data_IF_811201268119
#
_entry.id   IF_811201268119
#
_cell.length_a   1.000
_cell.length_b   1.000
_cell.length_c   1.000
_cell.angle_alpha   90.00
_cell.angle_beta   90.00
_cell.angle_gamma   90.00
#
_symmetry.space_group_name_H-M   'P 1'
#
loop_
_entity.id
_entity.type
_entity.pdbx_description
1 polymer ?
#
# COMPACT_ATOMS: atom_id res chain seq x y z
N UNK A 1 -1.35 31.23 8.99
CA UNK A 1 -1.60 30.46 9.75
C UNK A 1 -2.20 29.51 9.17
N UNK A 2 -1.70 28.30 9.33
CA UNK A 2 -1.91 26.77 8.60
C UNK A 2 -2.67 25.97 9.67
N UNK A 3 -3.41 25.07 9.02
CA UNK A 3 -4.74 24.60 10.16
C UNK A 3 -3.24 22.57 10.24
N UNK A 4 -3.68 22.08 11.37
CA UNK A 4 -3.22 21.25 11.61
C UNK A 4 -4.75 20.07 12.08
N UNK A 5 -4.72 19.02 11.34
CA UNK A 5 -5.78 17.87 12.04
C UNK A 5 -6.38 17.06 10.42
N UNK A 6 -6.76 16.12 10.71
CA UNK A 6 -7.12 15.00 9.85
C UNK A 6 -8.52 15.14 9.27
N UNK A 7 -8.55 15.50 7.75
CA UNK A 7 -10.37 15.30 7.01
C UNK A 7 -10.15 14.09 6.36
N UNK A 8 -11.59 13.92 5.74
CA UNK A 8 -11.60 12.70 5.02
C UNK A 8 -12.41 13.90 3.77
N UNK A 9 -12.35 12.82 2.30
CA UNK A 9 -13.11 12.85 1.73
C UNK A 9 -13.74 12.03 0.56
N UNK A 10 -14.60 11.21 1.15
CA UNK A 10 -14.92 10.07 0.89
C UNK A 10 -14.22 8.77 1.63
N UNK A 11 -13.15 7.93 0.69
CA UNK A 11 -12.29 6.97 1.84
C UNK A 11 -11.31 7.53 1.98
N UNK A 12 -10.61 8.34 1.02
CA UNK A 12 -9.39 9.43 0.99
C UNK A 12 -9.44 10.11 2.66
N UNK A 13 -8.76 10.13 3.37
CA UNK A 13 -8.12 10.86 4.74
C UNK A 13 -7.03 11.27 5.02
N UNK A 14 -7.08 12.92 4.82
CA UNK A 14 -6.25 14.11 4.19
C UNK A 14 -5.52 14.53 5.68
N UNK A 15 -4.23 14.70 6.18
CA UNK A 15 -3.52 14.79 6.81
C UNK A 15 -2.91 16.30 6.49
N UNK A 16 -3.29 17.50 7.73
CA UNK A 16 -3.00 18.96 7.26
C UNK A 16 -2.42 18.90 8.59
N UNK A 17 -0.56 19.37 8.12
CA UNK A 17 0.47 19.84 8.58
C UNK A 17 0.43 20.30 9.70
N UNK A 18 -0.03 21.72 9.61
CA UNK A 18 -0.28 22.98 10.73
C UNK A 18 1.34 23.92 10.13
N UNK A 19 2.04 23.79 9.48
CA UNK A 19 3.69 24.21 9.39
C UNK A 19 3.26 25.49 8.79
N UNK A 20 2.82 26.38 9.74
CA UNK A 20 2.71 27.89 9.90
C UNK A 20 3.97 28.66 9.54
N UNK A 21 3.81 29.13 8.47
CA UNK A 21 5.33 29.74 7.88
C UNK A 21 5.29 31.50 7.86
N UNK A 22 5.74 31.95 8.47
CA UNK A 22 6.63 33.77 8.53
C UNK A 22 8.09 34.09 7.54
N UNK A 23 7.70 34.68 6.51
CA UNK A 23 8.35 35.36 5.46
C UNK A 23 8.85 37.08 4.99
N UNK A 24 10.16 37.20 5.09
CA UNK A 24 10.35 38.90 4.89
C UNK A 24 9.38 39.38 3.62
N UNK A 25 9.96 40.48 4.03
CA UNK A 25 9.70 41.71 2.57
C UNK A 25 10.23 41.05 0.94
N UNK A 26 11.10 40.17 0.76
CA UNK A 26 11.93 39.57 0.08
C UNK A 26 11.47 38.13 -0.15
N UNK A 27 10.29 37.82 0.46
CA UNK A 27 10.00 35.98 0.39
C UNK A 27 10.87 35.36 1.24
N UNK A 28 11.78 35.54 1.64
CA UNK A 28 12.70 34.11 2.17
C UNK A 28 12.26 34.08 3.60
N UNK A 29 12.38 32.47 4.01
CA UNK A 29 11.72 31.72 5.01
C UNK A 29 12.69 32.57 6.18
N UNK A 30 11.40 33.26 7.70
CA UNK A 30 12.03 33.65 8.46
C UNK A 30 11.63 32.41 10.05
N UNK A 31 10.82 31.64 9.59
CA UNK A 31 10.51 30.38 10.48
C UNK A 31 9.20 29.69 10.24
N UNK A 32 9.04 28.66 10.29
CA UNK A 32 8.53 27.74 9.92
C UNK A 32 7.71 26.89 11.25
N UNK A 33 6.64 26.46 11.40
CA UNK A 33 6.06 25.53 12.50
C UNK A 33 6.35 24.41 12.15
N UNK A 34 6.47 23.66 13.21
CA UNK A 34 7.32 22.28 13.48
C UNK A 34 5.78 21.48 12.66
N UNK A 35 5.75 20.30 12.05
CA UNK A 35 4.58 19.73 11.31
C UNK A 35 4.07 19.15 12.68
N UNK A 36 2.79 19.02 12.59
CA UNK A 36 1.43 18.36 13.62
C UNK A 36 1.72 18.48 14.59
N UNK A 37 1.81 19.60 15.14
CA UNK A 37 2.44 20.10 16.25
C UNK A 37 1.33 21.52 16.96
N UNK A 38 0.62 21.45 17.79
CA UNK A 38 0.19 22.81 17.96
C UNK A 38 1.20 23.83 18.83
N UNK A 39 1.46 24.58 17.70
CA UNK A 39 2.66 26.07 17.87
C UNK A 39 2.21 26.75 18.24
N UNK A 40 2.82 27.87 18.61
CA UNK A 40 2.47 29.25 19.23
C UNK A 40 3.56 29.84 19.17
N UNK A 41 4.12 30.62 18.33
CA UNK A 41 4.47 31.34 17.96
C UNK A 41 4.85 32.82 17.53
N UNK A 42 5.63 33.92 18.47
CA UNK A 42 5.23 35.34 18.94
C UNK A 42 6.38 36.10 18.05
N UNK A 43 6.38 36.64 16.90
CA UNK A 43 7.14 37.70 15.88
C UNK A 43 7.28 39.06 16.32
N UNK A 44 8.28 39.43 16.60
CA UNK A 44 8.48 41.00 16.94
C UNK A 44 8.66 41.20 15.09
N UNK A 45 7.80 42.42 14.83
CA UNK A 45 7.99 43.79 13.78
C UNK A 45 8.26 44.58 13.99
N UNK A 46 9.81 45.38 13.14
CA UNK A 46 10.39 46.34 13.15
C UNK A 46 9.12 47.21 11.88
N UNK A 47 8.81 48.07 12.55
CA UNK A 47 7.95 49.03 11.58
C UNK A 47 9.34 50.03 10.92
N UNK A 48 10.36 50.01 11.31
CA UNK A 48 11.34 51.21 10.68
C UNK A 48 12.30 50.35 9.78
N UNK A 49 12.51 49.31 9.52
CA UNK A 49 13.53 48.39 8.50
C UNK A 49 12.40 47.61 7.77
N UNK A 50 11.29 47.40 8.53
CA UNK A 50 9.73 46.29 7.76
C UNK A 50 11.16 44.61 7.92
N UNK A 51 11.63 44.72 9.30
CA UNK A 51 11.93 43.36 9.47
C UNK A 51 11.21 42.68 10.58
N UNK A 52 10.80 41.45 10.22
CA UNK A 52 10.11 40.55 11.14
C UNK A 52 11.64 39.56 12.28
N UNK A 53 11.05 39.06 13.30
CA UNK A 53 12.19 38.09 13.94
C UNK A 53 11.01 37.47 14.51
N UNK A 54 11.72 36.24 15.16
CA UNK A 54 10.47 35.01 16.05
C UNK A 54 11.46 35.41 17.38
N UNK A 55 10.42 35.27 18.39
CA UNK A 55 10.93 35.57 19.82
C UNK A 55 12.01 34.35 20.04
N UNK A 56 11.85 32.84 19.37
CA UNK A 56 12.77 32.26 19.70
C UNK A 56 13.18 31.47 18.33
N UNK A 57 14.83 31.28 18.39
CA UNK A 57 15.14 30.42 17.28
C UNK A 57 14.39 29.17 16.90
N UNK A 58 13.87 28.91 15.79
CA UNK A 58 12.86 27.87 14.82
C UNK A 58 14.22 26.80 14.36
N UNK A 59 14.02 25.68 14.93
CA UNK A 59 15.11 24.11 14.24
C UNK A 59 14.34 23.94 12.82
N UNK A 60 15.05 24.03 11.91
CA UNK A 60 14.69 23.87 10.23
C UNK A 60 13.69 22.10 10.72
N UNK A 61 13.15 22.70 9.60
CA UNK A 61 11.74 20.98 9.53
C UNK A 61 12.33 19.88 8.94
N UNK A 62 12.79 18.87 9.11
CA UNK A 62 13.32 17.81 8.06
C UNK A 62 12.09 18.23 7.00
N UNK A 63 12.58 17.95 5.94
CA UNK A 63 11.77 18.13 4.31
C UNK A 63 11.19 16.87 4.44
N UNK A 64 11.36 15.53 4.99
CA UNK A 64 10.85 14.40 4.86
C UNK A 64 9.80 14.18 5.61
N UNK A 65 8.29 14.53 5.34
CA UNK A 65 7.05 14.35 6.35
C UNK A 65 6.68 13.01 6.22
N UNK A 66 7.23 11.91 5.86
CA UNK A 66 6.84 10.74 5.27
C UNK A 66 6.15 10.05 6.58
N UNK A 67 6.88 10.12 7.49
CA UNK A 67 6.82 9.29 8.76
C UNK A 67 6.28 10.08 10.00
N UNK A 68 6.19 11.32 9.93
CA UNK A 68 5.52 12.29 10.67
C UNK A 68 3.89 11.89 10.44
N UNK A 69 3.32 12.65 9.18
CA UNK A 69 2.20 12.60 8.56
C UNK A 69 1.50 10.93 8.81
N UNK A 70 2.25 9.85 8.46
CA UNK A 70 1.72 8.77 8.88
C UNK A 70 1.70 8.15 10.57
N UNK A 71 1.87 8.64 11.20
CA UNK A 71 2.11 8.44 12.64
C UNK A 71 0.53 9.41 13.14
N UNK A 72 1.22 10.67 12.71
CA UNK A 72 -0.19 12.05 13.32
C UNK A 72 -1.58 11.05 12.35
N UNK A 73 -1.55 11.22 11.01
CA UNK A 73 -2.99 10.47 10.29
C UNK A 73 -3.15 9.50 10.81
N UNK A 74 -2.53 8.53 10.89
CA UNK A 74 -2.95 7.12 11.60
C UNK A 74 -3.54 6.86 13.08
N UNK A 75 -2.81 8.04 13.77
CA UNK A 75 -3.03 8.26 15.18
C UNK A 75 -4.69 9.13 15.34
N UNK A 76 -4.79 10.41 14.66
CA UNK A 76 -5.89 11.02 14.77
C UNK A 76 -7.06 10.52 14.26
N UNK A 77 -6.75 9.18 12.99
CA UNK A 77 -8.05 8.56 12.64
C UNK A 77 -8.60 7.16 13.51
N UNK A 78 -7.86 6.88 14.50
CA UNK A 78 -8.00 5.78 15.39
C UNK A 78 -8.55 6.47 16.47
N UNK A 79 -8.25 7.94 16.69
CA UNK A 79 -9.03 8.78 17.58
C UNK A 79 -10.35 9.16 17.40
N UNK A 80 -10.30 9.73 15.89
CA UNK A 80 -11.31 9.87 15.72
C UNK A 80 -12.54 9.02 15.55
N UNK A 81 -12.52 7.46 15.42
CA UNK A 81 -13.45 6.26 15.48
C UNK A 81 -13.37 6.30 16.83
N UNK A 82 -12.55 6.47 17.77
CA UNK A 82 -12.90 5.85 19.34
C UNK A 82 -11.54 4.33 19.35
N UNK A 83 -10.62 4.39 18.78
CA UNK A 83 -10.34 2.75 18.78
C UNK A 83 -8.98 2.90 19.38
N UNK A 84 -8.68 2.62 20.36
CA UNK A 84 -7.36 2.17 21.11
C UNK A 84 -6.66 0.86 20.63
N UNK A 85 -7.22 -0.64 20.09
CA UNK A 85 -6.93 -1.42 20.24
C UNK A 85 -6.74 -1.79 18.56
N UNK A 86 -5.43 -2.58 18.38
CA UNK A 86 -5.62 -2.85 16.67
C UNK A 86 -5.46 -4.35 16.95
N UNK A 87 -5.51 -5.08 15.95
CA UNK A 87 -5.76 -6.56 15.38
C UNK A 87 -4.80 -6.00 13.88
N UNK A 88 -3.95 -6.79 13.46
CA UNK A 88 -2.66 -7.01 11.96
C UNK A 88 -2.73 -8.25 12.17
N UNK A 89 -2.84 -8.30 10.97
CA UNK A 89 -2.37 -9.80 10.26
C UNK A 89 -0.91 -9.88 9.72
N UNK A 90 0.09 -10.48 10.08
CA UNK A 90 1.45 -10.68 10.00
C UNK A 90 2.08 -11.53 9.11
N UNK A 91 2.71 -11.70 7.65
CA UNK A 91 2.43 -12.90 7.14
C UNK A 91 4.32 -13.24 6.73
N UNK A 92 4.91 -12.39 7.11
CA UNK A 92 5.87 -12.03 7.35
C UNK A 92 6.92 -11.33 6.20
N UNK A 93 5.89 -10.68 5.18
CA UNK A 93 6.52 -9.59 4.64
C UNK A 93 6.64 -8.44 4.55
N UNK A 94 6.83 -7.79 3.97
CA UNK A 94 7.23 -6.60 4.47
C UNK A 94 5.81 -5.36 4.65
N UNK A 95 4.76 -5.34 4.30
CA UNK A 95 3.67 -4.82 3.80
C UNK A 95 3.11 -4.55 5.61
N UNK A 96 2.95 -6.00 5.40
CA UNK A 96 2.50 -6.00 7.31
C UNK A 96 3.07 -5.75 8.25
N UNK A 97 4.81 -6.00 8.09
CA UNK A 97 5.60 -5.44 9.12
C UNK A 97 5.49 -4.01 8.93
N UNK A 98 5.72 -3.19 8.52
CA UNK A 98 5.73 -1.72 7.72
C UNK A 98 4.42 -1.51 8.89
N UNK A 99 2.97 -1.84 8.63
CA UNK A 99 2.05 -1.47 9.15
C UNK A 99 1.95 -1.81 10.71
N UNK A 100 2.69 -3.05 11.14
CA UNK A 100 3.06 -3.49 12.81
C UNK A 100 3.69 -2.22 13.51
N UNK A 101 5.37 -1.90 12.40
CA UNK A 101 5.79 -1.04 13.32
C UNK A 101 5.40 0.38 13.51
N UNK A 102 4.61 0.59 12.37
CA UNK A 102 3.47 2.42 12.00
C UNK A 102 2.80 2.41 13.30
N UNK A 103 2.39 1.34 13.21
CA UNK A 103 1.40 0.99 14.76
C UNK A 103 1.68 1.18 15.92
N UNK A 104 2.80 0.15 16.19
CA UNK A 104 3.09 0.61 17.35
C UNK A 104 4.62 1.83 17.99
N UNK A 105 4.81 2.32 16.48
CA UNK A 105 5.07 3.82 17.06
C UNK A 105 4.27 4.76 17.69
N UNK A 106 2.98 4.11 17.84
CA UNK A 106 2.18 5.26 17.98
C UNK A 106 0.98 4.54 19.24
N UNK A 107 0.78 3.47 19.37
CA UNK A 107 0.39 2.50 20.26
C UNK A 107 1.18 1.93 21.04
N UNK A 108 0.90 1.92 22.53
CA UNK A 108 1.45 0.81 23.26
C UNK A 108 1.37 -0.86 22.77
N UNK A 109 2.23 -1.32 23.31
CA UNK A 109 2.49 -2.93 22.86
C UNK A 109 1.09 -3.81 23.19
N UNK A 110 0.91 -3.61 24.57
CA UNK A 110 -0.20 -4.40 24.87
C UNK A 110 -1.78 -3.98 24.43
N UNK A 111 -1.97 -3.06 23.00
CA UNK A 111 -3.09 -2.18 22.29
C UNK A 111 -2.95 -3.15 21.04
N UNK A 112 -1.79 -3.68 20.98
CA UNK A 112 -1.32 -4.78 19.69
C UNK A 112 -1.55 -5.80 19.29
N UNK A 113 -2.15 -6.79 18.88
CA UNK A 113 -2.38 -8.23 18.71
C UNK A 113 -2.12 -8.19 17.62
N UNK A 114 -0.71 -9.06 17.21
CA UNK A 114 -0.10 -9.79 15.84
C UNK A 114 -0.79 -10.96 15.46
N UNK A 115 -1.38 -11.46 14.69
CA UNK A 115 -1.88 -13.06 13.96
C UNK A 115 -1.36 -13.08 12.65
N UNK A 116 -0.45 -14.70 13.10
CA UNK A 116 0.07 -15.40 12.05
C UNK A 116 -1.00 -16.40 11.37
N UNK A 117 -1.59 -16.10 10.24
CA UNK A 117 -2.86 -17.61 9.94
C UNK A 117 -1.92 -18.20 8.50
N UNK A 118 -1.03 -19.29 9.02
CA UNK A 118 -0.49 -19.96 8.32
C UNK A 118 -1.45 -21.15 7.61
N UNK A 119 -0.93 -21.45 6.41
CA UNK A 119 -1.34 -22.88 5.74
C UNK A 119 -0.14 -23.76 5.46
N UNK A 120 -0.68 -24.70 4.76
CA UNK A 120 0.59 -25.79 4.30
C UNK A 120 1.73 -25.14 3.60
N UNK A 121 1.39 -24.01 2.88
CA UNK A 121 2.12 -23.45 1.71
C UNK A 121 3.05 -22.19 2.48
N UNK A 122 2.64 -21.80 3.95
CA UNK A 122 3.60 -20.57 4.01
C UNK A 122 5.45 -21.48 4.97
N UNK A 123 5.87 -20.84 4.03
CA UNK A 123 7.76 -20.71 4.92
C UNK A 123 8.17 -21.02 6.01
N UNK A 124 8.59 -21.71 6.28
CA UNK A 124 9.40 -21.73 7.86
C UNK A 124 9.77 -20.39 8.63
N UNK A 125 10.80 -19.76 6.86
CA UNK A 125 11.19 -18.63 6.48
C UNK A 125 10.25 -17.45 7.21
N UNK A 126 9.23 -17.20 6.34
CA UNK A 126 8.44 -16.20 6.40
C UNK A 126 7.94 -15.84 8.16
N UNK A 127 7.39 -17.53 8.87
CA UNK A 127 6.80 -17.62 9.85
C UNK A 127 8.23 -17.15 10.89
N UNK A 128 9.19 -17.46 10.84
CA UNK A 128 10.32 -17.08 11.57
C UNK A 128 10.71 -15.34 12.15
N UNK A 129 10.25 -14.76 10.32
CA UNK A 129 10.24 -13.25 9.83
C UNK A 129 9.32 -12.98 10.47
N UNK A 130 8.07 -13.31 10.43
CA UNK A 130 7.21 -12.52 11.33
C UNK A 130 7.30 -12.67 12.86
N UNK A 131 7.48 -13.74 13.90
CA UNK A 131 7.78 -14.17 15.29
C UNK A 131 9.28 -13.40 15.46
N UNK A 132 9.69 -13.13 14.98
CA UNK A 132 11.34 -11.95 15.18
C UNK A 132 10.33 -10.67 15.06
N UNK A 133 9.68 -10.14 14.26
CA UNK A 133 9.13 -8.61 13.90
C UNK A 133 8.40 -8.70 15.42
N UNK A 134 7.09 -9.64 16.04
CA UNK A 134 6.55 -9.74 17.28
C UNK A 134 7.57 -9.14 18.46
N UNK A 135 8.79 -9.88 18.65
CA UNK A 135 9.58 -10.06 19.91
C UNK A 135 10.05 -8.49 19.34
N UNK A 136 10.32 -8.37 18.40
CA UNK A 136 11.55 -6.72 18.34
C UNK A 136 10.49 -5.65 18.91
N UNK A 137 8.87 -6.21 18.19
CA UNK A 137 8.17 -4.75 18.66
C UNK A 137 7.98 -4.77 19.82
N UNK A 138 7.76 -6.38 20.87
CA UNK A 138 7.67 -6.55 22.23
C UNK A 138 5.97 -6.59 22.19
N UNK A 139 5.11 -6.83 20.79
CA UNK A 139 3.80 -7.46 20.79
C UNK A 139 3.35 -8.80 20.98
N UNK A 140 2.36 -9.38 21.49
CA UNK A 140 1.83 -10.52 21.74
C UNK A 140 1.41 -10.74 20.28
N UNK A 141 1.50 -12.10 19.34
CA UNK A 141 1.82 -12.51 18.42
C UNK A 141 0.83 -13.96 18.60
N UNK A 142 -0.21 -14.23 18.22
CA UNK A 142 -0.82 -15.24 17.76
C UNK A 142 -0.86 -16.08 16.36
N UNK A 143 -1.00 -17.92 16.13
CA UNK A 143 -0.30 -18.39 15.37
C UNK A 143 -2.13 -19.04 15.25
N UNK A 144 -2.53 -19.12 14.01
CA UNK A 144 -3.97 -19.78 13.67
C UNK A 144 -4.09 -20.63 12.97
N UNK A 145 -3.62 -21.15 12.63
CA UNK A 145 -3.67 -22.25 11.10
C UNK A 145 -4.89 -22.09 11.16
N UNK A 146 -4.99 -21.93 9.32
CA UNK A 146 -6.43 -22.20 8.94
C UNK A 146 -6.81 -23.22 7.88
N UNK A 147 -5.62 -24.05 7.07
CA UNK A 147 -5.93 -25.04 6.25
C UNK A 147 -6.67 -25.95 6.25
N UNK A 148 -7.02 -26.37 7.93
CA UNK A 148 -8.55 -27.54 7.92
C UNK A 148 -9.61 -27.28 7.60
N UNK A 149 -10.07 -25.59 7.98
CA UNK A 149 -11.30 -25.00 7.99
C UNK A 149 -11.31 -25.11 5.94
N UNK A 150 -10.09 -24.06 5.23
CA UNK A 150 -10.38 -24.10 3.60
C UNK A 150 -10.58 -25.42 3.09
N UNK A 151 -9.76 -26.57 3.52
CA UNK A 151 -10.34 -28.13 3.02
C UNK A 151 -11.71 -27.86 2.94
N UNK A 152 -12.06 -28.60 4.58
CA UNK A 152 -13.59 -28.25 4.73
C UNK A 152 -14.15 -27.86 4.46
N UNK A 153 -14.41 -26.11 3.92
CA UNK A 153 -14.93 -25.55 2.99
C UNK A 153 -14.74 -26.07 1.72
N UNK A 154 -14.04 -26.41 1.03
CA UNK A 154 -13.65 -26.89 -0.45
C UNK A 154 -14.47 -28.02 -0.62
N UNK A 155 -14.38 -29.30 0.32
CA UNK A 155 -15.02 -30.50 0.96
C UNK A 155 -16.23 -30.28 0.73
N UNK A 156 -17.15 -29.46 1.33
CA UNK A 156 -18.20 -28.73 1.61
C UNK A 156 -19.17 -28.63 -0.08
N UNK A 157 -17.95 -27.55 -0.72
CA UNK A 157 -18.80 -27.00 -1.53
C UNK A 157 -18.61 -27.62 -3.07
N UNK A 158 -17.28 -28.91 -2.96
CA UNK A 158 -17.11 -29.69 -4.23
C UNK A 158 -18.60 -30.51 -4.82
N UNK A 159 -18.79 -30.21 -6.69
CA UNK A 159 -20.15 -30.90 -6.45
C UNK A 159 -21.20 -30.63 -6.27
N UNK A 160 -21.42 -29.83 -5.70
CA UNK A 160 -22.66 -28.64 -5.58
C UNK A 160 -23.15 -28.49 -6.72
N UNK A 161 -24.92 -28.63 -7.00
CA UNK A 161 -25.17 -27.83 -8.34
C UNK A 161 -25.72 -26.42 -8.62
N UNK A 162 -24.96 -26.19 -9.66
CA UNK A 162 -25.70 -25.09 -10.66
C UNK A 162 -26.41 -24.92 -11.30
N UNK A 163 -27.12 -23.99 -12.15
CA UNK A 163 -27.87 -24.25 -13.18
C UNK A 163 -26.86 -24.96 -14.45
N UNK A 164 -26.35 -24.73 -14.56
CA UNK A 164 -25.99 -25.64 -15.76
C UNK A 164 -24.48 -26.58 -15.64
N UNK A 165 -24.30 -26.77 -14.45
CA UNK A 165 -23.04 -27.47 -14.20
C UNK A 165 -23.14 -27.88 -12.79
N UNK A 166 -21.77 -28.40 -12.35
CA UNK A 166 -21.42 -27.83 -10.70
C UNK A 166 -20.55 -27.38 -10.20
N UNK A 167 -20.40 -27.32 -8.91
CA UNK A 167 -19.10 -26.61 -8.31
C UNK A 167 -17.79 -27.14 -8.08
N UNK A 168 -16.54 -26.61 -9.09
CA UNK A 168 -15.60 -27.13 -9.56
C UNK A 168 -14.34 -25.96 -8.89
N UNK A 169 -14.17 -26.18 -7.59
CA UNK A 169 -13.19 -24.98 -6.66
C UNK A 169 -11.68 -25.17 -7.34
N UNK A 170 -11.21 -24.19 -8.13
CA UNK A 170 -9.62 -24.57 -9.04
C UNK A 170 -9.36 -23.38 -7.79
N UNK A 171 -7.58 -23.56 -8.21
CA UNK A 171 -6.56 -23.48 -7.06
C UNK A 171 -6.82 -22.01 -6.56
N UNK A 172 -6.60 -20.94 -7.77
CA UNK A 172 -7.08 -20.12 -7.66
C UNK A 172 -8.36 -19.40 -6.71
N UNK A 173 -9.81 -19.94 -7.36
CA UNK A 173 -10.60 -20.14 -5.88
C UNK A 173 -10.02 -20.36 -4.60
N UNK A 174 -9.32 -21.47 -4.11
CA UNK A 174 -8.93 -21.79 -2.92
C UNK A 174 -7.94 -20.73 -2.15
N UNK A 175 -7.18 -19.98 -3.31
CA UNK A 175 -6.28 -18.62 -3.00
C UNK A 175 -7.23 -17.80 -2.19
N UNK A 176 -8.25 -17.50 -3.04
CA UNK A 176 -8.72 -16.24 -2.65
C UNK A 176 -10.11 -16.80 -1.66
N UNK A 177 -10.68 -17.82 -0.93
CA UNK A 177 -10.93 -18.40 0.12
C UNK A 177 -10.04 -18.15 1.32
N UNK A 178 -8.63 -19.01 1.39
CA UNK A 178 -7.80 -18.56 2.60
C UNK A 178 -7.31 -17.17 2.73
N UNK A 179 -7.83 -15.68 1.68
CA UNK A 179 -7.37 -14.61 1.73
C UNK A 179 -8.64 -13.55 2.93
N UNK A 180 -9.73 -14.32 2.35
CA UNK A 180 -10.91 -14.26 3.19
C UNK A 180 -11.24 -14.74 4.29
N UNK A 181 -10.54 -16.05 4.40
CA UNK A 181 -10.62 -16.89 5.69
C UNK A 181 -9.61 -15.86 6.63
N UNK A 182 -8.30 -15.56 6.52
CA UNK A 182 -7.14 -14.77 7.00
C UNK A 182 -8.48 -13.39 7.75
N UNK A 183 -8.83 -12.69 7.03
CA UNK A 183 -9.15 -11.48 7.29
C UNK A 183 -10.95 -11.54 7.69
N UNK A 184 -11.87 -11.81 6.90
CA UNK A 184 -12.94 -11.71 7.30
C UNK A 184 -13.60 -12.64 8.27
N UNK A 185 -12.83 -13.66 8.66
CA UNK A 185 -13.34 -14.59 9.63
C UNK A 185 -12.31 -14.42 10.99
N UNK A 186 -10.97 -14.87 10.66
CA UNK A 186 -10.05 -14.86 11.90
C UNK A 186 -9.69 -13.26 12.49
N UNK A 187 -9.53 -12.53 11.38
CA UNK A 187 -8.91 -11.29 11.88
C UNK A 187 -9.93 -9.94 12.77
N UNK A 188 -11.52 -10.46 11.99
CA UNK A 188 -12.44 -9.63 12.42
C UNK A 188 -12.96 -10.27 13.88
N UNK A 189 -13.00 -11.82 14.12
CA UNK A 189 -13.59 -12.24 14.75
C UNK A 189 -12.28 -11.92 16.34
N UNK A 190 -10.79 -11.99 16.45
CA UNK A 190 -9.92 -11.57 16.70
C UNK A 190 -10.43 -10.19 17.45
N UNK A 191 -10.52 -8.98 16.29
CA UNK A 191 -10.54 -7.77 16.72
C UNK A 191 -11.69 -7.77 17.97
N UNK A 192 -12.71 -8.32 17.12
CA UNK A 192 -14.10 -8.27 18.33
C UNK A 192 -13.98 -8.41 19.76
N UNK A 193 -13.45 -9.34 19.51
CA UNK A 193 -12.66 -9.86 21.12
C UNK A 193 -11.80 -9.63 22.23
N UNK A 194 -10.66 -8.84 21.19
CA UNK A 194 -9.87 -7.66 21.88
C UNK A 194 -10.04 -6.61 21.97
N UNK A 195 -11.26 -6.08 21.73
CA UNK A 195 -12.24 -5.01 22.07
C UNK A 195 -11.42 -3.73 20.81
N UNK A 196 -11.03 -4.04 20.19
CA UNK A 196 -10.64 -3.55 18.85
C UNK A 196 -10.60 -3.08 17.22
N UNK A 197 -10.48 -2.43 16.12
CA UNK A 197 -10.41 -2.94 15.02
C UNK A 197 -9.11 -3.89 14.39
N UNK A 198 -9.46 -4.22 13.00
CA UNK A 198 -8.27 -4.83 12.93
C UNK A 198 -7.68 -4.09 11.16
N UNK A 199 -7.17 -3.94 10.81
CA UNK A 199 -6.02 -3.22 10.02
C UNK A 199 -5.97 -4.33 8.35
N UNK A 200 -6.09 -3.01 7.24
CA UNK A 200 -5.89 -3.42 6.32
C UNK A 200 -4.31 -3.30 5.69
N UNK A 201 -3.57 -4.02 5.34
CA UNK A 201 -2.13 -4.08 4.88
C UNK A 201 -1.77 -3.60 3.39
N UNK A 202 -2.63 -3.63 2.89
CA UNK A 202 -2.51 -3.27 1.20
C UNK A 202 -1.91 -2.28 0.89
N UNK A 203 -1.04 -2.26 -0.11
CA UNK A 203 -0.46 -1.10 -0.86
C UNK A 203 -0.71 -0.31 -2.42
N UNK A 204 -0.72 0.33 -2.78
CA UNK A 204 -1.17 1.17 -3.88
C UNK A 204 -0.94 0.52 -5.16
N UNK A 205 0.29 -0.28 -5.14
CA UNK A 205 0.70 -0.99 -6.41
C UNK A 205 -0.42 -2.23 -6.83
N UNK A 206 -0.49 -2.89 -5.49
CA UNK A 206 -1.77 -4.14 -5.60
C UNK A 206 -3.29 -3.87 -5.92
N UNK A 207 -3.59 -2.71 -4.71
CA UNK A 207 -4.62 -1.96 -5.34
C UNK A 207 -5.04 -1.89 -6.61
N UNK A 208 -4.26 -1.05 -7.21
CA UNK A 208 -4.15 -0.45 -8.52
C UNK A 208 -4.80 -0.97 -9.66
N UNK A 209 -4.57 -2.35 -9.31
CA UNK A 209 -4.71 -3.90 -10.43
C UNK A 209 -5.47 -4.69 -10.13
N UNK A 210 -5.92 -4.27 -8.50
CA UNK A 210 -6.58 -5.61 -7.87
C UNK A 210 -5.81 -6.77 -7.68
N UNK A 211 -4.02 -6.49 -7.38
CA UNK A 211 -3.70 -7.91 -6.99
C UNK A 211 -4.14 -7.99 -4.95
N UNK A 212 -5.01 -8.76 -5.14
CA UNK A 212 -5.60 -8.55 -4.38
C UNK A 212 -7.33 -9.54 -3.98
N UNK A 213 -7.82 -9.53 -2.80
CA UNK A 213 -9.01 -10.33 -2.49
C UNK A 213 -10.17 -9.77 -2.16
N UNK A 214 -11.29 -9.35 -2.88
CA UNK A 214 -12.32 -8.91 -2.40
C UNK A 214 -13.04 -9.67 -1.10
N UNK A 215 -13.08 -8.64 0.03
CA UNK A 215 -13.35 -9.19 1.45
C UNK A 215 -12.41 -9.81 2.35
N UNK A 216 -11.27 -10.21 1.64
CA UNK A 216 -9.98 -10.70 2.31
C UNK A 216 -8.89 -9.91 2.77
N UNK A 217 -7.62 -9.95 2.09
CA UNK A 217 -6.44 -9.25 2.68
C UNK A 217 -6.96 -7.55 2.16
N UNK A 218 -7.67 -7.43 0.84
CA UNK A 218 -8.27 -5.62 1.20
C UNK A 218 -9.05 -5.57 2.06
N UNK A 219 -9.72 -6.48 3.19
CA UNK A 219 -10.49 -5.75 4.32
C UNK A 219 -9.74 -5.84 5.69
N UNK A 220 -10.20 -4.54 6.40
CA UNK A 220 -10.61 -3.92 7.36
C UNK A 220 -10.97 -2.33 7.85
N UNK A 221 -10.84 -2.05 8.97
CA UNK A 221 -11.41 -0.26 9.06
C UNK A 221 -10.32 0.49 8.49
N UNK A 222 -9.21 0.33 8.42
CA UNK A 222 -8.22 1.46 7.56
C UNK A 222 -7.17 1.02 7.43
N UNK A 223 -6.80 1.27 6.14
CA UNK A 223 -5.52 0.97 5.18
C UNK A 223 -4.69 2.35 4.81
N UNK A 224 -3.76 2.05 6.18
CA UNK A 224 -3.19 3.64 6.38
C UNK A 224 -2.20 3.35 5.26
N UNK A 225 -1.54 2.60 4.78
CA UNK A 225 -0.23 2.28 3.71
C UNK A 225 -0.99 2.46 2.43
N UNK A 226 -2.22 2.18 2.30
CA UNK A 226 -2.74 2.05 0.81
C UNK A 226 -2.54 2.69 -0.14
N UNK A 227 -1.54 4.11 0.15
CA UNK A 227 -1.80 5.32 -0.68
C UNK A 227 0.02 5.19 -0.97
N UNK A 228 0.58 4.20 -0.33
CA UNK A 228 2.30 4.52 -0.92
C UNK A 228 2.37 2.86 -1.95
N UNK A 229 3.20 3.30 -3.32
CA UNK A 229 3.71 2.14 -3.80
C UNK A 229 4.84 1.34 -3.13
N UNK A 230 5.27 0.53 -3.88
CA UNK A 230 5.86 -0.73 -3.10
C UNK A 230 7.07 -0.33 -2.71
N UNK A 231 7.55 0.07 -3.45
CA UNK A 231 9.13 1.00 -2.93
C UNK A 231 8.81 1.91 -2.06
N UNK A 232 7.61 2.92 -1.91
CA UNK A 232 7.18 3.60 -0.48
C UNK A 232 7.79 2.87 0.78
N UNK A 233 6.57 1.66 0.32
CA UNK A 233 6.53 0.95 1.78
C UNK A 233 8.31 0.39 2.08
N UNK A 234 8.80 -0.29 1.51
CA UNK A 234 10.21 -0.14 1.43
C UNK A 234 10.73 0.67 2.28
N UNK A 235 10.74 2.08 1.89
CA UNK A 235 11.62 3.57 2.09
C UNK A 235 11.13 3.82 3.31
N UNK A 236 9.58 3.47 4.00
CA UNK A 236 8.37 3.77 5.47
C UNK A 236 9.32 2.90 6.58
N UNK A 237 9.38 1.69 5.69
CA UNK A 237 9.82 0.52 6.60
C UNK A 237 11.19 1.11 7.00
N UNK A 238 12.41 1.14 6.46
CA UNK A 238 13.34 2.07 6.56
C UNK A 238 13.92 2.81 7.86
N UNK A 239 12.83 3.96 7.51
CA UNK A 239 12.33 5.16 8.40
C UNK A 239 12.19 4.59 9.39
N UNK A 240 11.11 4.03 9.51
CA UNK A 240 10.64 3.51 11.08
C UNK A 240 11.73 2.87 11.89
N UNK A 241 12.71 2.02 11.14
CA UNK A 241 13.65 1.38 11.67
C UNK A 241 14.59 2.48 12.13
N UNK A 242 15.14 3.66 11.54
CA UNK A 242 15.77 4.51 11.96
C UNK A 242 15.11 5.49 13.03
N UNK A 243 14.08 5.51 12.80
CA UNK A 243 13.18 6.43 14.18
C UNK A 243 12.66 5.42 15.46
N UNK A 244 13.24 4.30 15.49
CA UNK A 244 13.29 3.33 16.75
C UNK A 244 14.87 3.00 17.26
N UNK A 245 15.49 4.08 16.33
CA UNK A 245 17.25 3.39 16.73
C UNK A 245 17.98 2.42 16.94
N UNK A 246 16.86 1.09 15.76
CA UNK A 246 17.33 -0.46 15.72
C UNK A 246 16.39 -1.05 14.89
N UNK A 247 16.92 -2.16 14.70
CA UNK A 247 16.01 -2.90 13.43
C UNK A 247 15.11 -3.37 14.18
N UNK A 248 13.82 -2.76 14.26
CA UNK A 248 12.24 -3.65 14.34
C UNK A 248 11.70 -4.42 13.78
N UNK A 249 11.86 -3.58 12.28
CA UNK A 249 11.66 -4.39 11.39
C UNK A 249 13.14 -5.63 11.00
N UNK A 250 12.77 -6.87 11.00
CA UNK A 250 14.37 -7.57 10.31
C UNK A 250 14.78 -7.15 9.18
N UNK A 251 15.81 -7.43 8.81
CA UNK A 251 16.51 -7.23 7.22
C UNK A 251 16.12 -8.36 6.40
N UNK A 252 15.80 -9.57 6.94
CA UNK A 252 15.46 -10.82 6.40
C UNK A 252 14.27 -10.38 5.62
N UNK A 253 13.26 -9.33 6.40
CA UNK A 253 11.64 -8.76 5.63
C UNK A 253 11.93 -7.96 4.46
N UNK A 254 13.46 -7.08 4.47
CA UNK A 254 13.40 -6.17 3.19
C UNK A 254 14.32 -6.85 1.82
N UNK A 255 14.16 -8.42 2.58
CA UNK A 255 14.85 -8.97 1.11
C UNK A 255 14.48 -9.88 0.76
N UNK A 256 13.64 -10.77 1.73
CA UNK A 256 12.56 -11.74 1.08
C UNK A 256 11.83 -11.49 -0.11
N UNK A 257 11.98 -12.24 -0.82
CA UNK A 257 11.14 -11.77 -2.16
C UNK A 257 9.22 -11.86 -1.90
N UNK A 258 8.97 -10.81 -2.73
CA UNK A 258 7.15 -10.78 -2.06
C UNK A 258 6.64 -11.62 -2.87
N UNK A 259 5.28 -12.42 -1.80
CA UNK A 259 4.55 -13.06 -2.14
C UNK A 259 3.10 -13.30 -1.31
N UNK A 260 2.46 -13.46 -1.33
CA UNK A 260 0.94 -14.11 -0.46
C UNK A 260 1.08 -15.72 0.01
N UNK A 261 2.13 -16.35 -0.40
CA UNK A 261 2.27 -17.65 -0.27
C UNK A 261 0.86 -18.71 0.00
N UNK A 262 0.28 -18.27 -0.98
CA UNK A 262 -1.32 -18.73 -0.89
C UNK A 262 -1.49 -20.44 -1.64
N UNK A 263 -0.46 -20.69 -2.36
CA UNK A 263 -0.09 -22.02 -3.55
C UNK A 263 1.55 -22.21 -3.84
N UNK A 264 1.65 -23.34 -4.29
CA UNK A 264 2.81 -23.82 -4.67
C UNK A 264 3.88 -22.83 -5.57
N UNK A 265 2.89 -22.07 -6.31
CA UNK A 265 3.45 -21.50 -7.32
C UNK A 265 4.24 -19.84 -7.15
N UNK A 266 3.60 -20.00 -5.11
CA UNK A 266 4.63 -18.62 -4.52
C UNK A 266 4.89 -19.10 -3.58
N UNK A 267 5.86 -20.12 -3.78
CA UNK A 267 7.03 -20.34 -2.81
C UNK A 267 8.46 -19.78 -2.47
N UNK A 268 8.55 -19.03 -1.61
CA UNK A 268 9.55 -18.07 -1.81
C UNK A 268 11.05 -18.74 -1.45
N UNK A 269 11.25 -20.01 -0.84
CA UNK A 269 12.35 -20.70 -0.79
C UNK A 269 13.00 -21.05 -2.08
N UNK A 270 11.87 -21.15 -2.78
CA UNK A 270 12.14 -21.66 -4.30
C UNK A 270 12.27 -20.18 -5.48
N UNK A 271 12.34 -19.23 -5.21
CA UNK A 271 12.37 -17.96 -5.97
C UNK A 271 11.46 -17.77 -6.33
N UNK A 272 10.21 -18.01 -6.40
CA UNK A 272 8.25 -18.48 -6.33
C UNK A 272 8.08 -16.98 -5.95
N UNK A 273 7.36 -15.58 -6.57
CA UNK A 273 6.91 -14.95 -5.68
C UNK A 273 5.38 -14.54 -6.38
N UNK A 274 4.98 -13.12 -6.10
CA UNK A 274 4.06 -12.27 -6.84
C UNK A 274 4.26 -12.34 -8.50
N UNK A 275 3.18 -12.41 -8.96
CA UNK A 275 3.73 -12.27 -10.99
C UNK A 275 3.69 -10.74 -11.09
N UNK A 276 4.02 -9.73 -10.44
CA UNK A 276 4.63 -8.34 -10.05
C UNK A 276 6.05 -7.97 -10.12
N UNK A 277 6.33 -7.11 -10.88
CA UNK A 277 7.31 -7.07 -11.09
C UNK A 277 7.52 -5.94 -10.64
N UNK A 278 7.95 -5.82 -9.66
CA UNK A 278 7.42 -4.37 -8.36
C UNK A 278 8.54 -2.44 -8.85
N UNK A 279 9.95 -3.16 -8.95
CA UNK A 279 10.40 -2.43 -9.48
C UNK A 279 10.47 -1.77 -10.83
N UNK A 280 9.33 -2.61 -11.63
CA UNK A 280 9.20 -2.23 -13.43
C UNK A 280 7.39 -1.32 -13.01
N UNK A 281 6.83 -2.20 -12.24
CA UNK A 281 5.20 -1.91 -12.14
C UNK A 281 4.60 -0.85 -11.51
N UNK A 282 5.49 -0.44 -10.36
CA UNK A 282 5.03 -0.02 -9.38
C UNK A 282 5.00 2.41 -10.36
N UNK A 283 6.43 2.01 -10.94
CA UNK A 283 6.51 3.30 -11.98
C UNK A 283 5.48 3.38 -13.54
N UNK A 284 5.14 1.81 -13.90
CA UNK A 284 3.94 2.13 -15.17
C UNK A 284 2.61 2.20 -14.49
N UNK A 285 2.22 1.72 -13.47
CA UNK A 285 0.51 1.88 -12.69
C UNK A 285 1.05 3.33 -11.79
N UNK A 286 1.89 3.78 -11.42
CA UNK A 286 2.05 5.43 -11.76
C UNK A 286 1.58 5.86 -12.18
N UNK A 287 2.06 5.99 -13.59
CA UNK A 287 1.92 6.77 -15.06
C UNK A 287 0.83 6.58 -15.52
N UNK A 288 -0.03 5.82 -14.75
CA UNK A 288 -1.69 5.31 -15.80
C UNK A 288 -2.05 6.60 -14.40
N UNK A 289 -1.69 6.97 -13.49
CA UNK A 289 -2.39 7.76 -12.14
C UNK A 289 -1.94 9.40 -11.79
N UNK A 290 -1.14 9.11 -11.37
CA UNK A 290 -0.55 10.59 -10.83
C UNK A 290 -0.12 11.78 -11.53
N UNK A 291 0.63 11.22 -12.74
CA UNK A 291 0.71 12.54 -13.58
C UNK A 291 -0.40 13.24 -14.48
N UNK A 292 -0.13 14.68 -14.39
CA UNK A 292 -1.23 15.55 -14.88
C UNK A 292 -1.82 14.85 -15.95
N UNK A 293 -0.88 14.78 -17.22
CA UNK A 293 -1.14 13.96 -18.14
C UNK A 293 -0.84 12.68 -18.04
N UNK A 294 -2.06 11.49 -17.57
CA UNK A 294 -1.85 10.11 -17.45
C UNK A 294 -1.36 9.41 -19.01
N UNK A 295 -0.51 8.62 -18.54
CA UNK A 295 -0.31 7.91 -19.64
C UNK A 295 -1.74 6.87 -20.14
N UNK A 296 -1.61 6.78 -20.97
CA UNK A 296 -2.57 5.38 -21.72
C UNK A 296 -1.63 4.29 -22.43
N UNK A 297 -2.23 2.97 -22.48
CA UNK A 297 -1.61 1.95 -23.40
C UNK A 297 -1.05 2.47 -24.62
N UNK A 298 -1.67 3.32 -25.47
CA UNK A 298 -1.25 3.91 -26.63
C UNK A 298 0.40 4.55 -26.41
N UNK A 299 0.38 5.81 -25.01
CA UNK A 299 1.68 6.34 -24.96
C UNK A 299 2.40 5.62 -24.47
N UNK A 300 2.36 4.73 -23.58
CA UNK A 300 3.25 3.45 -23.68
C UNK A 300 3.88 2.79 -24.44
N UNK A 301 2.72 2.27 -25.36
CA UNK A 301 3.32 1.40 -26.81
C UNK A 301 4.37 2.58 -27.27
N UNK A 302 3.91 3.67 -27.50
CA UNK A 302 5.12 4.15 -28.88
C UNK A 302 5.99 4.54 -27.91
N UNK A 303 6.31 4.88 -26.54
CA UNK A 303 7.97 5.14 -25.98
C UNK A 303 8.41 3.96 -26.02
N UNK A 304 7.73 2.87 -25.55
CA UNK A 304 8.51 1.00 -25.87
C UNK A 304 8.99 1.08 -27.46
N UNK A 305 7.98 1.44 -28.18
CA UNK A 305 8.81 1.69 -29.53
C UNK A 305 10.04 2.61 -30.18
N UNK A 306 9.59 3.52 -29.57
CA UNK A 306 10.95 4.69 -29.88
C UNK A 306 12.02 4.21 -28.78
N UNK A 307 12.16 3.70 -27.73
CA UNK A 307 12.94 3.32 -27.03
C UNK A 307 13.43 4.25 -25.55
N UNK A 308 12.44 4.92 -25.07
CA UNK A 308 12.10 5.57 -24.06
C UNK A 308 11.64 5.93 -23.06
N UNK A 309 10.67 4.51 -22.87
CA UNK A 309 9.72 3.70 -21.89
C UNK A 309 10.57 4.49 -20.64
N UNK A 310 11.69 4.00 -20.60
CA UNK A 310 11.93 4.20 -18.79
C UNK A 310 12.00 5.53 -18.79
N UNK A 311 12.40 6.60 -19.42
CA UNK A 311 12.66 7.94 -18.75
C UNK A 311 10.67 8.30 -19.20
N UNK A 312 10.01 7.89 -19.81
CA UNK A 312 8.77 8.27 -19.48
C UNK A 312 8.14 7.82 -18.25
N UNK A 313 8.29 6.63 -18.16
CA UNK A 313 8.02 6.37 -16.31
C UNK A 313 8.91 6.91 -15.60
N UNK A 314 9.48 7.04 -15.49
CA UNK A 314 10.53 7.30 -14.62
C UNK A 314 11.12 6.62 -13.75
N UNK A 315 11.32 4.86 -14.72
CA UNK A 315 11.87 3.28 -14.22
C UNK A 315 13.58 3.47 -14.30
N UNK A 316 14.32 3.09 -13.66
CA UNK A 316 14.99 3.01 -13.69
C UNK A 316 15.87 1.14 -13.98
N UNK A 317 15.02 0.48 -14.19
CA UNK A 317 15.03 -0.96 -14.61
C UNK A 317 15.18 -0.59 -16.31
N UNK A 318 15.72 -0.99 -16.68
CA UNK A 318 15.93 -1.71 -18.65
C UNK A 318 14.73 -2.63 -18.94
N UNK A 319 13.41 -2.03 -19.55
CA UNK A 319 12.44 -3.15 -19.87
C UNK A 319 12.84 -4.07 -20.77
N UNK A 320 13.16 -3.72 -21.81
CA UNK A 320 13.89 -5.08 -21.85
C UNK A 320 15.21 -6.41 -21.79
N UNK A 321 15.34 -5.97 -20.60
CA UNK A 321 15.79 -6.97 -19.64
C UNK A 321 14.90 -7.99 -19.12
N UNK A 322 13.42 -7.44 -18.52
CA UNK A 322 12.29 -7.80 -17.94
C UNK A 322 11.62 -8.56 -19.70
N UNK A 323 11.26 -8.23 -20.36
CA UNK A 323 10.52 -8.42 -21.69
C UNK A 323 10.74 -8.71 -22.89
N UNK A 324 11.83 -9.69 -23.17
CA UNK A 324 12.55 -10.08 -23.78
C UNK A 324 12.32 -9.64 -25.56
N UNK A 325 11.02 -9.77 -25.68
CA UNK A 325 9.51 -9.75 -27.45
C UNK A 325 8.96 -8.69 -26.88
N UNK A 326 8.91 -7.60 -27.89
CA UNK A 326 7.67 -6.72 -28.37
C UNK A 326 6.15 -7.49 -27.69
N UNK A 327 6.23 -8.89 -27.92
CA UNK A 327 4.84 -9.60 -27.45
C UNK A 327 4.91 -9.70 -26.15
N UNK A 328 5.71 -10.38 -25.13
CA UNK A 328 5.98 -10.51 -23.47
C UNK A 328 5.59 -9.33 -23.26
N UNK A 329 6.58 -7.59 -23.53
CA UNK A 329 6.05 -6.78 -23.30
C UNK A 329 4.60 -6.24 -23.53
N UNK A 330 3.47 -6.18 -24.54
CA UNK A 330 2.33 -6.13 -25.24
C UNK A 330 1.11 -7.09 -24.16
N UNK A 331 1.67 -8.24 -23.83
CA UNK A 331 0.54 -9.01 -23.36
C UNK A 331 0.57 -8.31 -21.80
N UNK A 332 1.84 -8.20 -21.36
CA UNK A 332 1.63 -7.83 -19.69
C UNK A 332 1.08 -6.38 -19.33
N UNK A 333 1.21 -5.55 -20.60
CA UNK A 333 1.08 -4.06 -20.63
C UNK A 333 -0.71 -4.42 -20.91
N UNK A 334 -1.19 -5.21 -21.73
CA UNK A 334 -2.60 -5.38 -21.83
C UNK A 334 -3.22 -6.58 -20.28
N UNK A 335 -2.39 -7.14 -19.95
CA UNK A 335 -2.78 -8.07 -19.03
C UNK A 335 -3.21 -7.09 -17.55
N UNK A 336 -2.06 -5.76 -17.48
CA UNK A 336 -2.10 -4.99 -16.31
C UNK A 336 -3.84 -3.80 -16.19
N UNK A 337 -3.47 -3.24 -17.58
CA UNK A 337 -4.04 -2.71 -17.99
C UNK A 337 -5.94 -3.31 -18.17
N UNK A 338 -5.91 -4.01 -18.28
CA UNK A 338 -7.18 -5.10 -18.45
C UNK A 338 -8.11 -4.87 -16.85
N UNK A 339 -6.75 -5.54 -16.05
CA UNK A 339 -7.14 -5.68 -14.42
C UNK A 339 -7.52 -4.21 -13.54
N UNK A 340 -6.88 -3.36 -14.03
CA UNK A 340 -6.58 -1.68 -13.91
C UNK A 340 -8.47 -1.20 -13.93
N UNK A 341 -8.73 -1.01 -15.40
CA UNK A 341 -9.91 -0.88 -15.63
C UNK A 341 -10.70 -1.98 -15.78
N UNK A 342 -10.70 -2.91 -15.52
CA UNK A 342 -11.73 -3.89 -14.79
C UNK A 342 -11.80 -4.20 -13.85
N UNK A 343 -12.01 -5.19 -13.13
CA UNK A 343 -12.68 -5.41 -11.57
C UNK A 343 -11.95 -5.22 -10.65
N UNK A 344 -10.71 -4.46 -10.95
CA UNK A 344 -9.85 -3.79 -9.61
C UNK A 344 -10.76 -2.98 -9.13
N UNK A 345 -11.77 -2.38 -9.95
CA UNK A 345 -12.26 -1.18 -9.70
C UNK A 345 -13.15 -1.66 -8.42
N UNK A 346 -13.84 -2.47 -8.39
CA UNK A 346 -15.03 -3.13 -7.63
C UNK A 346 -14.12 -3.22 -5.95
N UNK A 347 -12.78 -4.02 -6.28
CA UNK A 347 -12.03 -3.95 -5.33
C UNK A 347 -11.02 -2.48 -4.49
N UNK A 348 -10.78 -1.73 -5.56
CA UNK A 348 -10.72 -0.35 -4.96
C UNK A 348 -11.68 0.19 -4.20
N UNK A 349 -13.29 0.31 -4.76
CA UNK A 349 -14.75 0.67 -4.14
C UNK A 349 -14.29 0.05 -2.31
N UNK A 350 -14.43 -1.61 -2.84
CA UNK A 350 -14.00 -2.27 -1.18
C UNK A 350 -13.26 -1.72 0.00
N UNK A 351 -11.70 -1.72 -0.43
CA UNK A 351 -10.94 -1.36 0.50
C UNK A 351 -10.98 -0.39 1.16
N UNK A 352 -10.68 -0.37 2.56
CA UNK A 352 -11.52 0.55 3.56
C UNK A 352 -10.80 2.05 3.26
N UNK A 353 -11.34 3.22 4.59
CA UNK A 353 -10.27 4.55 4.44
C UNK A 353 -9.10 4.44 4.06
N UNK A 354 -7.95 5.45 3.49
CA UNK A 354 -6.99 5.68 3.80
C UNK A 354 -6.05 6.59 3.87
N UNK A 355 -5.07 6.87 4.12
CA UNK A 355 -4.21 7.86 4.50
C UNK A 355 -3.76 8.16 3.21
N UNK A 356 -4.50 9.23 2.73
CA UNK A 356 -3.88 9.73 1.42
C UNK A 356 -2.63 11.03 1.56
N UNK A 357 -1.83 10.39 0.85
CA UNK A 357 -0.31 10.63 0.44
C UNK A 357 0.11 11.11 -0.18
N UNK A 358 -0.60 10.98 -1.82
CA UNK A 358 -0.36 10.63 -2.87
C UNK A 358 -0.84 12.10 -3.33
N UNK A 359 -0.75 12.24 -5.13
CA UNK A 359 -1.64 13.44 -5.52
C UNK A 359 -3.19 12.52 -5.66
N UNK A 360 -2.86 12.07 -6.25
CA UNK A 360 -3.82 10.74 -6.30
C UNK A 360 -4.42 9.49 -5.83
N UNK A 361 -5.19 9.43 -4.68
CA UNK A 361 -5.39 8.45 -3.43
C UNK A 361 -6.95 7.91 -3.78
N UNK A 362 -6.57 6.51 -4.37
CA UNK A 362 -8.05 5.70 -4.52
C UNK A 362 -9.54 6.37 -3.33
N UNK A 363 -10.06 6.25 -3.98
CA UNK A 363 -11.41 6.33 -3.24
C UNK A 363 -11.61 8.57 -2.99
N UNK A 364 -11.03 9.08 -4.17
CA UNK A 364 -11.50 10.63 -4.29
C UNK A 364 -11.67 10.88 -6.07
N UNK A 365 -10.93 10.72 -6.39
CA UNK A 365 -11.11 10.64 -8.38
C UNK A 365 -10.56 9.78 -8.77
N UNK A 366 -11.18 8.77 -8.76
CA UNK A 366 -10.76 7.78 -10.12
C UNK A 366 -11.99 7.13 -10.86
N UNK A 367 -12.71 8.14 -11.73
CA UNK A 367 -13.79 8.15 -12.68
C UNK A 367 -13.09 7.32 -13.72
N UNK A 368 -11.94 7.71 -13.99
CA UNK A 368 -10.86 7.52 -15.72
C UNK A 368 -11.05 6.06 -15.23
N UNK A 369 -11.13 4.94 -14.19
CA UNK A 369 -10.68 3.50 -14.15
C UNK A 369 -11.86 3.06 -13.60
N UNK A 370 -13.22 3.54 -13.70
CA UNK A 370 -14.21 2.70 -14.14
C UNK A 370 -15.10 3.02 -15.62
N UNK A 371 -14.14 3.46 -16.51
CA UNK A 371 -14.39 2.83 -17.90
C UNK A 371 -13.60 1.16 -18.37
N UNK A 372 -14.59 0.70 -18.79
CA UNK A 372 -13.86 -0.32 -19.47
C UNK A 372 -12.70 -0.08 -20.35
N UNK A 373 -11.78 -1.13 -20.15
CA UNK A 373 -10.99 -1.11 -21.06
C UNK A 373 -10.94 -1.03 -22.61
N UNK A 374 -10.07 0.05 -23.01
CA UNK A 374 -10.23 0.49 -23.85
C UNK A 374 -8.76 0.38 -25.31
N UNK A 375 -8.80 0.47 -26.24
CA UNK A 375 -7.99 0.55 -27.13
C UNK A 375 -8.23 1.30 -28.39
N UNK A 376 -7.37 2.18 -28.67
CA UNK A 376 -7.13 3.14 -29.84
C UNK A 376 -6.79 2.52 -30.90
N UNK A 377 -7.43 2.87 -32.20
CA UNK A 377 -6.90 2.22 -33.44
C UNK A 377 -5.69 2.47 -33.88
N UNK A 378 -4.75 3.74 -32.81
CA UNK A 378 -3.47 4.26 -33.77
C UNK A 378 -2.99 3.03 -32.24
N UNK A 379 -3.54 2.53 -30.96
CA UNK A 379 -2.69 1.40 -30.12
C UNK A 379 -2.63 0.29 -30.75
N UNK A 380 -4.00 -0.16 -31.82
CA UNK A 380 -4.12 -1.91 -32.23
C UNK A 380 -2.84 -2.02 -33.53
N UNK A 381 -3.08 -0.68 -33.97
CA UNK A 381 -2.22 -0.50 -35.87
C UNK A 381 -0.97 -0.91 -35.36
N UNK A 382 -0.27 0.21 -34.04
CA UNK A 382 1.20 -0.38 -34.05
C UNK A 382 1.57 -1.38 -33.25
N UNK A 383 0.90 -1.98 -32.36
CA UNK A 383 0.77 -3.34 -31.79
C UNK A 383 0.91 -4.50 -32.90
N UNK A 384 0.09 -4.16 -34.06
CA UNK A 384 -0.15 -5.23 -35.44
C UNK A 384 1.43 -4.90 -36.04
N UNK A 385 2.10 -3.80 -36.12
CA UNK A 385 4.01 -3.77 -36.60
C UNK A 385 4.33 -4.09 -35.40
N UNK A 386 4.23 -4.32 -34.15
CA UNK A 386 5.08 -4.50 -33.57
C UNK A 386 5.15 -6.02 -33.39
N UNK A 387 4.50 -6.95 -33.79
CA UNK A 387 4.01 -7.90 -33.61
C UNK A 387 4.66 -8.89 -35.11
N UNK A 388 5.03 -8.08 -35.67
CA UNK A 388 5.06 -8.64 -37.28
C UNK A 388 6.40 -8.36 -37.65
N UNK A 389 7.41 -7.28 -36.96
CA UNK A 389 8.65 -7.57 -36.71
C UNK A 389 9.26 -8.49 -36.07
#
# INVERSE_FOLDING_TARGET
MNRRGLENNGKACYTYDGMTAAYDKDGQLIAEANPFTDERSTFYFNQENLTLAPETEMEPTDENLLLPAFRYGTSEFLKAIGASKVVIGVSGGIDSAVNAALYRSILPAENILLVNTPTRYNSELTKGLAAELAKNLGCQLLTVPIGDFIDETADALEGLPLPDDTVHLTGFMKENMQARDRSSRILAALSAAFGGIFTCNANKTETTVGYGTLYGDLAGAFAATADLWKYQIYDLGRKLNAWYGRAVIPEGIFTVMPSAELSENQDVTQGKGDPLIYEYHDYLFRSFIEPWQRQTPEDILKAYAKGNLEDLIGCSIIVSNIFPTAKDFIEDLEKWWNLFSGFAVAKRIQTPPLLAVSRRPYGYDLRESQLRPYYTDAYLSLKEKLLAD
#
